data_IF_471134108771
#
_entry.id   IF_471134108771
#
_cell.length_a   1.000
_cell.length_b   1.000
_cell.length_c   1.000
_cell.angle_alpha   90.00
_cell.angle_beta   90.00
_cell.angle_gamma   90.00
#
_symmetry.space_group_name_H-M   'P 1'
#
loop_
_entity.id
_entity.type
_entity.pdbx_description
1 polymer ?
#
# COMPACT_ATOMS: atom_id res chain seq x y z
N UNK A 1 -4.98 -19.51 10.02
CA UNK A 1 -5.38 -18.77 11.05
C UNK A 1 -5.01 -17.35 11.02
N UNK A 2 -6.04 -16.50 11.18
CA UNK A 2 -5.53 -14.95 11.21
C UNK A 2 -5.31 -14.35 12.44
N UNK A 3 -4.06 -13.63 12.74
CA UNK A 3 -3.91 -13.22 13.68
C UNK A 3 -3.36 -11.84 13.16
N UNK A 4 -4.17 -10.56 14.25
CA UNK A 4 -3.32 -9.19 13.95
C UNK A 4 -3.70 -8.28 15.19
N UNK A 5 -2.77 -7.19 14.67
CA UNK A 5 -2.34 -6.32 15.93
C UNK A 5 -2.27 -4.89 15.33
N UNK A 6 -2.77 -3.93 16.31
CA UNK A 6 -3.04 -2.58 16.18
C UNK A 6 -1.49 -1.99 16.36
N UNK A 7 -1.39 -0.81 15.39
CA UNK A 7 -0.01 0.41 15.97
C UNK A 7 -0.14 1.47 15.49
N UNK A 8 0.02 2.04 16.68
CA UNK A 8 -0.09 3.61 16.54
C UNK A 8 0.92 4.21 15.45
N UNK A 9 0.73 5.04 14.54
CA UNK A 9 2.01 5.22 13.01
C UNK A 9 1.02 6.59 12.54
N UNK A 10 2.10 7.29 12.05
CA UNK A 10 2.17 9.10 11.70
C UNK A 10 0.77 9.16 10.99
N UNK A 11 0.21 7.72 10.43
CA UNK A 11 -1.18 8.53 9.68
C UNK A 11 -2.81 7.51 10.91
N UNK A 12 -1.99 7.29 11.69
CA UNK A 12 -3.43 7.20 12.82
C UNK A 12 -2.93 5.57 13.24
N UNK A 13 -4.25 5.27 13.52
CA UNK A 13 -3.99 3.68 13.92
C UNK A 13 -4.08 2.46 13.07
N UNK A 14 -3.22 1.72 12.89
CA UNK A 14 -2.71 0.85 11.61
C UNK A 14 -3.35 -0.40 12.69
N UNK A 15 -4.09 -1.29 11.59
CA UNK A 15 -4.03 -2.80 11.96
C UNK A 15 -3.52 -3.59 10.88
N UNK A 16 -2.29 -4.69 11.14
CA UNK A 16 -1.42 -5.24 10.27
C UNK A 16 -2.47 -6.78 10.35
N UNK A 17 -2.63 -7.41 9.27
CA UNK A 17 -3.15 -8.83 9.80
C UNK A 17 -2.41 -9.68 8.83
N UNK A 18 -2.27 -10.70 9.44
CA UNK A 18 -0.86 -12.05 8.89
C UNK A 18 -2.39 -12.99 9.13
N UNK A 19 -2.14 -13.99 7.61
CA UNK A 19 -2.63 -15.03 7.68
C UNK A 19 -1.31 -16.52 7.20
N UNK A 20 -1.34 -17.21 8.00
CA UNK A 20 -0.41 -18.29 7.72
C UNK A 20 0.76 -17.72 8.11
N UNK A 21 1.69 -17.50 7.34
CA UNK A 21 3.07 -17.00 7.30
C UNK A 21 3.35 -15.51 6.39
N UNK A 22 2.56 -15.01 6.18
CA UNK A 22 1.97 -13.93 5.26
C UNK A 22 1.36 -12.80 5.88
N UNK A 23 1.45 -11.94 5.15
CA UNK A 23 0.64 -10.66 5.29
C UNK A 23 -0.43 -10.42 4.37
N UNK A 24 -1.70 -10.35 4.42
CA UNK A 24 -2.56 -9.95 3.78
C UNK A 24 -3.54 -9.06 4.35
N UNK A 25 -3.33 -8.40 5.15
CA UNK A 25 -4.23 -6.71 5.33
C UNK A 25 -3.11 -5.64 5.94
N UNK A 26 -3.24 -4.56 5.65
CA UNK A 26 -2.53 -3.24 6.41
C UNK A 26 -4.24 -2.22 6.20
N UNK A 27 -4.42 -1.96 7.45
CA UNK A 27 -5.76 -0.75 7.03
C UNK A 27 -5.48 0.25 8.32
N UNK A 28 -6.00 0.79 7.74
CA UNK A 28 -6.66 1.74 9.10
C UNK A 28 -7.52 1.62 10.26
N UNK A 29 -7.34 1.38 11.48
CA UNK A 29 -8.42 1.23 12.22
C UNK A 29 -9.48 0.26 11.99
N UNK A 30 -9.18 -0.96 11.16
CA UNK A 30 -10.14 -2.18 11.44
C UNK A 30 -9.61 -3.19 11.32
N UNK A 31 -9.77 -4.23 12.61
CA UNK A 31 -9.60 -5.12 12.66
C UNK A 31 -10.53 -6.73 12.18
N UNK A 32 -10.49 -7.52 11.33
CA UNK A 32 -11.54 -8.40 11.10
C UNK A 32 -11.50 -9.20 12.49
N UNK A 33 -13.34 -9.46 12.99
CA UNK A 33 -13.62 -10.30 13.64
C UNK A 33 -12.78 -11.15 13.99
N UNK A 34 -12.77 -12.57 12.72
CA UNK A 34 -11.90 -13.66 12.40
C UNK A 34 -10.69 -13.74 13.16
N UNK A 35 -9.96 -12.47 13.17
CA UNK A 35 -8.81 -12.56 13.35
C UNK A 35 -8.41 -12.67 15.54
N UNK A 36 -7.24 -13.70 15.49
CA UNK A 36 -6.91 -13.43 16.72
C UNK A 36 -5.93 -12.49 17.10
N UNK A 37 -6.27 -11.67 17.70
CA UNK A 37 -5.09 -9.85 18.46
C UNK A 37 -4.50 -10.77 18.79
N UNK A 38 -3.09 -10.55 18.50
CA UNK A 38 -1.80 -11.03 19.02
C UNK A 38 -0.94 -10.77 17.77
N UNK A 39 0.09 -10.27 18.65
CA UNK A 39 1.65 -9.80 18.58
C UNK A 39 2.72 -10.91 17.64
N UNK A 40 2.69 -11.16 16.63
CA UNK A 40 3.34 -12.07 16.29
C UNK A 40 4.51 -11.60 16.18
N UNK A 41 6.17 -12.57 15.31
CA UNK A 41 7.17 -12.09 15.05
C UNK A 41 7.11 -10.94 13.70
N UNK A 42 5.89 -11.90 12.73
CA UNK A 42 6.10 -11.44 11.43
C UNK A 42 5.43 -9.85 11.58
N UNK A 43 4.10 -9.46 12.26
CA UNK A 43 3.63 -8.39 12.54
C UNK A 43 4.51 -7.51 13.23
N UNK A 44 5.31 -7.80 13.75
CA UNK A 44 6.12 -6.98 14.60
C UNK A 44 7.05 -6.71 13.60
N UNK A 45 7.75 -7.72 12.91
CA UNK A 45 8.64 -6.90 11.71
C UNK A 45 7.82 -5.50 10.91
N UNK A 46 6.54 -6.44 10.66
CA UNK A 46 5.83 -5.51 9.45
C UNK A 46 6.10 -4.11 10.23
N UNK A 47 5.59 -4.01 11.22
CA UNK A 47 5.18 -2.76 11.79
C UNK A 47 6.78 -2.04 11.90
N UNK A 48 7.46 -2.71 12.64
CA UNK A 48 8.78 -2.08 12.32
C UNK A 48 9.17 -1.49 10.94
N UNK A 49 9.48 -2.25 10.04
CA UNK A 49 9.24 -1.68 8.81
C UNK A 49 8.49 -0.33 8.11
N UNK A 50 7.23 -0.23 8.35
CA UNK A 50 6.34 0.85 8.27
C UNK A 50 6.91 2.09 9.57
N UNK A 51 7.13 1.90 10.65
CA UNK A 51 7.63 3.17 11.09
C UNK A 51 8.86 3.53 10.66
N UNK A 52 9.82 2.66 10.10
CA UNK A 52 11.34 3.27 9.42
C UNK A 52 10.74 3.61 7.91
N UNK A 53 10.04 3.50 7.07
CA UNK A 53 9.05 3.86 5.99
C UNK A 53 8.66 5.51 6.76
N UNK A 54 7.70 5.61 7.82
CA UNK A 54 7.12 6.81 7.71
C UNK A 54 8.32 8.09 8.45
N UNK A 55 9.53 7.40 8.89
CA UNK A 55 10.57 8.01 9.64
C UNK A 55 11.85 8.73 8.28
N UNK A 56 11.52 7.85 6.80
CA UNK A 56 12.50 8.41 5.60
C UNK A 56 13.42 7.33 5.87
N UNK A 57 13.48 6.37 6.24
CA UNK A 57 14.41 5.45 6.94
C UNK A 57 14.30 4.33 6.01
N UNK A 58 13.02 3.91 5.15
CA UNK A 58 13.33 2.97 4.10
C UNK A 58 12.62 3.48 2.88
N UNK A 59 12.75 3.34 2.11
CA UNK A 59 12.14 3.31 0.62
C UNK A 59 11.79 2.02 0.36
N UNK A 60 12.09 0.44 0.77
CA UNK A 60 11.10 -0.62 0.17
C UNK A 60 10.99 -1.51 1.51
N UNK A 61 9.82 -2.16 1.21
CA UNK A 61 9.59 -3.59 1.92
C UNK A 61 10.11 -4.78 1.68
N UNK A 62 10.40 -5.52 2.63
CA UNK A 62 10.56 -7.01 2.77
C UNK A 62 9.93 -7.81 3.65
N UNK A 63 8.55 -7.98 3.01
CA UNK A 63 7.37 -8.96 3.66
C UNK A 63 7.11 -10.15 2.51
N UNK A 64 6.70 -11.02 3.57
CA UNK A 64 6.35 -12.11 2.72
C UNK A 64 4.29 -11.11 2.58
N UNK A 65 3.59 -10.93 1.21
CA UNK A 65 2.57 -10.54 0.58
C UNK A 65 1.52 -11.66 0.34
N UNK A 66 0.26 -11.91 0.53
CA UNK A 66 -0.06 -12.28 0.22
C UNK A 66 -1.70 -11.80 0.05
N UNK A 67 -2.52 -10.40 -1.00
CA UNK A 67 -3.51 -10.33 -0.81
C UNK A 67 -3.87 -11.04 -1.80
N UNK A 68 -5.28 -11.31 -1.20
CA UNK A 68 -6.72 -11.64 -1.53
C UNK A 68 -7.53 -10.87 -2.65
N UNK A 69 -7.82 -11.46 -4.16
CA UNK A 69 -8.50 -10.24 -5.07
C UNK A 69 -8.78 -11.43 -6.12
N UNK A 70 -9.41 -11.11 -7.04
CA UNK A 70 -9.56 -11.36 -8.65
C UNK A 70 -8.61 -11.94 -9.15
N UNK A 71 -8.07 -12.24 -10.32
CA UNK A 71 -6.88 -12.08 -11.31
C UNK A 71 -6.79 -11.02 -11.75
N UNK A 72 -7.86 -10.18 -12.05
CA UNK A 72 -7.54 -8.78 -12.73
C UNK A 72 -6.91 -7.81 -11.02
N UNK A 73 -7.60 -7.86 -9.66
CA UNK A 73 -6.91 -7.23 -9.01
C UNK A 73 -5.20 -7.55 -8.69
N UNK A 74 -4.92 -9.11 -8.92
CA UNK A 74 -3.80 -9.49 -9.11
C UNK A 74 -2.37 -8.54 -9.43
N UNK A 75 -3.12 -8.71 -10.93
CA UNK A 75 -2.53 -7.73 -12.13
C UNK A 75 -1.68 -6.43 -11.85
N UNK A 76 -3.06 -5.80 -11.12
CA UNK A 76 -2.99 -4.01 -11.04
C UNK A 76 -1.83 -4.33 -9.75
N UNK A 77 -2.25 -4.65 -8.19
CA UNK A 77 -1.21 -5.12 -7.91
C UNK A 77 -0.41 -4.84 -7.68
N UNK A 78 0.32 -6.35 -8.36
CA UNK A 78 1.28 -6.58 -9.33
C UNK A 78 2.48 -5.04 -9.58
N UNK A 79 1.49 -4.61 -10.51
CA UNK A 79 1.83 -3.29 -11.50
C UNK A 79 2.31 -2.43 -10.74
N UNK A 80 1.75 -2.31 -9.48
CA UNK A 80 1.95 -0.82 -8.24
C UNK A 80 2.84 -1.59 -7.52
N UNK A 81 3.35 -2.36 -7.43
CA UNK A 81 4.77 -3.28 -6.52
C UNK A 81 5.95 -2.67 -7.28
N UNK A 82 5.86 -2.45 -8.81
CA UNK A 82 6.72 -1.84 -9.50
C UNK A 82 7.13 -0.44 -9.43
N UNK A 83 6.49 0.38 -9.23
CA UNK A 83 5.95 2.21 -9.08
C UNK A 83 7.19 2.08 -8.01
N UNK A 84 8.44 2.60 -8.42
CA UNK A 84 9.82 3.69 -7.61
C UNK A 84 8.99 4.34 -6.24
N UNK A 85 9.70 4.17 -5.45
CA UNK A 85 9.73 5.14 -4.21
C UNK A 85 9.84 6.77 -5.11
N UNK A 86 9.30 7.73 -4.32
CA UNK A 86 9.00 8.88 -4.90
C UNK A 86 8.79 8.90 -6.18
N UNK A 87 8.40 7.81 -6.86
CA UNK A 87 7.60 7.61 -8.71
C UNK A 87 5.78 8.15 -7.93
N UNK A 88 5.71 8.44 -9.24
CA UNK A 88 4.33 8.33 -9.66
C UNK A 88 3.74 7.65 -11.22
N UNK A 89 2.74 7.18 -11.15
CA UNK A 89 1.99 6.89 -12.53
C UNK A 89 0.67 7.28 -12.49
N UNK A 90 0.03 7.53 -13.78
CA UNK A 90 -1.22 7.63 -14.09
C UNK A 90 -2.26 6.05 -14.24
N UNK A 91 -3.26 6.20 -14.17
CA UNK A 91 -4.36 5.23 -14.04
C UNK A 91 -4.04 4.58 -15.56
N UNK A 92 -4.28 4.65 -16.90
CA UNK A 92 -3.38 4.59 -18.22
C UNK A 92 -2.42 4.18 -18.13
N UNK A 93 -1.16 4.50 -17.32
CA UNK A 93 0.26 3.51 -17.42
C UNK A 93 0.36 2.16 -16.85
N UNK A 94 -0.67 2.18 -16.02
CA UNK A 94 -0.95 0.69 -14.94
C UNK A 94 -1.63 0.13 -15.89
N UNK A 95 -2.76 0.41 -16.56
CA UNK A 95 -3.47 0.06 -17.74
C UNK A 95 -2.23 -0.89 -19.01
N UNK A 96 -1.52 -0.08 -19.45
CA UNK A 96 -0.75 -0.42 -20.31
C UNK A 96 0.43 -1.87 -19.79
N UNK A 97 0.62 -1.53 -18.89
CA UNK A 97 1.92 -2.71 -18.11
C UNK A 97 1.04 -3.92 -17.82
N UNK A 98 -0.18 -3.79 -17.92
CA UNK A 98 -1.09 -5.07 -17.54
C UNK A 98 -1.94 -5.03 -18.42
N UNK A 99 -1.45 -4.60 -20.28
CA UNK A 99 -1.78 -5.49 -21.26
C UNK A 99 -3.13 -5.40 -21.50
N UNK A 100 -3.89 -3.97 -20.66
CA UNK A 100 -5.55 -3.90 -21.09
C UNK A 100 -5.38 -2.06 -21.07
N UNK A 101 -5.46 -1.65 -21.69
CA UNK A 101 -4.79 0.31 -22.35
C UNK A 101 -6.41 0.78 -21.77
N UNK A 102 -7.49 -0.46 -22.54
CA UNK A 102 -9.27 0.22 -21.89
C UNK A 102 -9.74 -0.07 -20.38
N UNK A 103 -8.83 -0.70 -19.86
CA UNK A 103 -9.15 -0.92 -18.59
C UNK A 103 -9.08 -0.09 -17.32
N UNK A 104 -8.71 1.64 -17.56
CA UNK A 104 -8.29 2.64 -16.51
C UNK A 104 -9.37 2.62 -15.45
N UNK A 105 -10.51 2.34 -15.47
CA UNK A 105 -11.44 2.54 -14.54
C UNK A 105 -11.45 1.41 -14.06
N UNK A 106 -11.54 0.00 -14.14
CA UNK A 106 -11.39 -1.10 -13.49
C UNK A 106 -10.28 -1.07 -12.77
N UNK A 107 -8.82 -0.79 -13.23
CA UNK A 107 -7.74 -0.30 -12.36
C UNK A 107 -7.32 0.71 -11.75
N UNK A 108 -8.18 1.48 -11.24
CA UNK A 108 -9.06 2.59 -10.42
C UNK A 108 -9.63 1.86 -9.35
N UNK A 109 -10.76 0.85 -10.01
CA UNK A 109 -11.30 0.44 -8.83
C UNK A 109 -10.42 -0.72 -7.68
N UNK A 110 -9.69 -1.68 -8.76
CA UNK A 110 -8.69 -2.26 -8.26
C UNK A 110 -7.63 -1.72 -7.41
N UNK A 111 -7.40 -0.75 -7.62
CA UNK A 111 -6.56 0.40 -6.96
C UNK A 111 -7.13 0.55 -5.38
N UNK A 112 -8.11 1.05 -5.55
CA UNK A 112 -9.31 1.35 -4.61
C UNK A 112 -9.42 0.45 -3.48
N UNK A 113 -9.49 -1.05 -3.96
CA UNK A 113 -9.65 -2.49 -3.04
C UNK A 113 -8.01 -2.87 -2.57
N UNK A 114 -6.79 -1.98 -2.95
CA UNK A 114 -5.93 -2.73 -1.91
C UNK A 114 -5.86 -3.26 -0.82
N UNK A 115 -5.91 -4.31 -0.45
CA UNK A 115 -5.84 -4.61 0.65
C UNK A 115 -4.51 -4.64 1.80
N UNK A 116 -3.50 -4.07 1.10
CA UNK A 116 -1.92 -3.86 1.79
C UNK A 116 -1.77 -2.70 1.80
N UNK A 117 -2.39 -1.61 2.43
CA UNK A 117 -1.91 0.02 2.01
C UNK A 117 -0.30 -0.08 2.32
N UNK A 118 0.15 1.28 1.76
CA UNK A 118 1.30 1.25 1.88
C UNK A 118 2.90 0.74 1.08
N UNK A 119 2.25 -0.36 1.49
CA UNK A 119 3.64 -2.13 0.90
C UNK A 119 3.07 -1.79 -0.62
N UNK A 120 1.69 -2.54 -0.56
CA UNK A 120 1.83 -2.06 -1.84
C UNK A 120 0.72 -0.90 -2.66
N UNK A 121 2.13 -0.08 -3.36
CA UNK A 121 1.72 1.31 -3.26
C UNK A 121 0.78 2.02 -3.97
N UNK A 122 -0.59 1.62 -3.83
CA UNK A 122 -1.91 2.53 -4.29
C UNK A 122 -1.80 4.12 -4.56
N UNK A 123 -0.88 4.69 -3.20
CA UNK A 123 -0.81 5.98 -3.02
C UNK A 123 -0.30 6.62 -4.40
N UNK A 124 0.46 5.93 -4.96
CA UNK A 124 1.56 6.29 -6.28
C UNK A 124 0.79 6.44 -7.64
N UNK A 125 -0.61 6.05 -7.33
CA UNK A 125 -1.13 6.37 -8.31
C UNK A 125 -2.00 7.36 -8.65
N UNK A 126 -1.67 8.29 -9.55
CA UNK A 126 -2.62 9.33 -9.70
C UNK A 126 -3.15 9.53 -10.67
N UNK A 127 -4.27 11.10 -10.99
CA UNK A 127 -4.81 11.65 -12.26
C UNK A 127 -3.81 12.12 -13.24
N UNK A 128 -3.82 11.69 -14.53
CA UNK A 128 -3.23 12.32 -15.60
C UNK A 128 -2.80 13.72 -15.90
N UNK A 129 -3.52 14.43 -15.15
CA UNK A 129 -3.37 15.91 -15.04
C UNK A 129 -2.44 15.81 -13.89
N UNK A 130 -2.33 14.82 -12.84
CA UNK A 130 -1.19 15.14 -12.17
C UNK A 130 -2.17 15.33 -10.18
N UNK A 131 -3.49 15.36 -11.17
CA UNK A 131 -4.58 15.76 -9.54
C UNK A 131 -4.53 14.24 -8.62
N UNK A 132 -4.88 14.41 -7.24
CA UNK A 132 -5.04 13.39 -6.24
C UNK A 132 -6.82 12.85 -6.63
N UNK A 133 -6.70 11.46 -7.00
CA UNK A 133 -8.10 10.80 -7.26
C UNK A 133 -7.74 9.42 -6.69
N UNK A 134 -9.11 8.84 -5.82
CA UNK A 134 -9.27 7.47 -6.01
C UNK A 134 -8.39 7.37 -4.80
N UNK A 135 -8.64 7.39 -3.22
CA UNK A 135 -7.91 6.39 -1.99
C UNK A 135 -9.03 6.06 -1.14
N UNK A 136 -8.71 4.93 -0.81
CA UNK A 136 -10.05 4.25 0.05
C UNK A 136 -10.10 5.44 1.36
N UNK A 137 -8.45 5.44 1.87
CA UNK A 137 -8.27 5.95 3.17
C UNK A 137 -8.51 7.66 3.32
N UNK A 138 -8.49 8.31 2.35
CA UNK A 138 -9.25 9.79 1.91
C UNK A 138 -8.03 10.27 1.09
N UNK A 139 -7.72 11.43 0.41
CA UNK A 139 -7.18 12.07 -0.17
C UNK A 139 -5.73 12.94 0.98
N UNK A 140 -6.06 12.83 2.47
CA UNK A 140 -5.30 13.87 2.78
C UNK A 140 -4.09 12.46 3.05
N UNK A 141 -4.52 12.08 3.48
CA UNK A 141 -3.24 10.53 3.58
C UNK A 141 -2.64 10.70 2.57
N UNK A 142 -3.40 10.36 1.17
CA UNK A 142 -2.74 10.05 0.11
C UNK A 142 -0.99 11.17 -0.21
N UNK A 143 -2.07 12.38 -0.28
CA UNK A 143 -0.87 13.32 -0.49
C UNK A 143 0.14 13.13 1.28
N UNK A 144 -0.25 13.54 2.24
CA UNK A 144 1.22 13.16 3.17
C UNK A 144 1.76 11.33 2.42
N UNK A 145 1.49 10.80 1.79
CA UNK A 145 2.44 9.85 1.57
C UNK A 145 3.15 10.64 0.54
N UNK A 146 2.48 10.17 -0.77
CA UNK A 146 3.32 10.95 -1.59
C UNK A 146 4.36 12.51 -0.95
N UNK A 147 4.05 13.60 0.00
CA UNK A 147 5.01 14.59 0.06
C UNK A 147 6.01 13.20 1.24
N UNK A 148 5.79 12.61 2.13
CA UNK A 148 6.72 11.51 2.65
C UNK A 148 7.74 11.20 1.91
N UNK A 149 7.46 10.34 0.38
CA UNK A 149 8.41 9.84 -0.50
C UNK A 149 9.16 10.64 -0.99
N UNK A 150 8.08 12.12 -1.41
CA UNK A 150 9.33 13.19 -2.41
C UNK A 150 10.29 13.69 -1.20
N UNK A 151 10.21 13.97 -0.32
CA UNK A 151 11.28 14.18 0.66
C UNK A 151 12.75 13.27 0.87
N UNK A 152 11.88 12.13 0.53
CA UNK A 152 12.62 11.13 1.31
C UNK A 152 13.75 10.66 -0.40
N UNK A 153 12.75 10.68 -1.35
CA UNK A 153 13.64 10.71 -2.96
C UNK A 153 14.59 11.98 -2.22
N UNK A 154 14.61 13.27 -2.11
CA UNK A 154 15.57 14.64 -2.21
C UNK A 154 16.58 13.74 -1.38
N UNK A 155 16.09 13.84 -0.24
CA UNK A 155 17.50 13.18 1.05
C UNK A 155 18.33 12.04 0.24
N UNK A 156 17.80 10.84 -0.62
CA UNK A 156 18.38 10.25 -1.30
C UNK A 156 19.49 10.17 -2.37
N UNK A 157 19.13 11.41 -2.89
CA UNK A 157 20.04 12.05 -4.06
C UNK A 157 21.21 12.65 -3.72
N UNK A 158 21.06 13.11 -2.18
CA UNK A 158 22.58 13.84 -1.98
C UNK A 158 23.40 12.51 -1.69
#
# INVERSE_FOLDING_TARGET
MKTAFYYEMAIGRICIVQENESITHIDLDEMPKDAKNEETLLLKNAAKQLAEYFSAQRSSFDLPLAPKGTGFQQSVWQALLKIPYGATRCYSEIAEVIGNEKACRAVGMANNKNPILIVIPCHRVIGKDGSLTGYGEGLPIKQFLLDLEKKGSASEAI
#
